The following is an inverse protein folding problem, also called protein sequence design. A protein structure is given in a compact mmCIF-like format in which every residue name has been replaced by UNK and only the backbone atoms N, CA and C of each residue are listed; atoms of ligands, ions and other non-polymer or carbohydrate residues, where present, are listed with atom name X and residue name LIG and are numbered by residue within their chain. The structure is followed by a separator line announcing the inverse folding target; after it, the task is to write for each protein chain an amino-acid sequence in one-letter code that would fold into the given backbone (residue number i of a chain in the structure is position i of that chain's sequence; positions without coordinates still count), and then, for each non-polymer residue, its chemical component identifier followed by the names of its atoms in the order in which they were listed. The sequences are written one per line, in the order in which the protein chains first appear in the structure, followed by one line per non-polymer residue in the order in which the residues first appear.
data_IF_275959557078
#
_entry.id   IF_275959557078
#
_cell.length_a   1.000
_cell.length_b   1.000
_cell.length_c   1.000
_cell.angle_alpha   90.00
_cell.angle_beta   90.00
_cell.angle_gamma   90.00
#
_symmetry.space_group_name_H-M   'P 1'
#
loop_
_entity.id
_entity.type
_entity.pdbx_description
1 polymer ?
#
# COMPACT_ATOMS: atom_id res chain seq x y z
N UNK A 1 -1.84 -2.64 -9.50
CA UNK A 1 -2.48 -2.34 -8.81
C UNK A 1 -3.74 -1.72 -9.47
N UNK A 2 -4.80 -2.07 -9.20
CA UNK A 2 -5.92 -1.05 -9.91
C UNK A 2 -6.54 -0.72 -8.45
N UNK A 3 -7.10 0.65 -8.86
CA UNK A 3 -7.32 1.53 -7.58
C UNK A 3 -8.34 2.20 -8.84
N UNK A 4 -9.65 2.23 -7.79
CA UNK A 4 -10.86 3.51 -8.00
C UNK A 4 -10.96 4.74 -7.16
N UNK A 5 -10.94 5.64 -7.27
CA UNK A 5 -11.46 6.78 -6.70
C UNK A 5 -12.13 6.51 -5.42
N UNK A 6 -13.48 5.79 -6.62
CA UNK A 6 -14.56 5.61 -5.71
C UNK A 6 -14.82 4.89 -4.34
N UNK A 7 -13.57 4.40 -4.19
CA UNK A 7 -13.38 2.98 -3.07
C UNK A 7 -12.53 3.99 -1.82
N UNK A 8 -12.14 4.96 -1.98
CA UNK A 8 -11.62 6.23 -1.00
C UNK A 8 -13.24 6.03 0.04
N UNK A 9 -12.65 5.60 1.49
CA UNK A 9 -13.18 6.57 2.41
C UNK A 9 -12.69 7.16 3.17
N UNK A 10 -11.24 6.99 3.36
CA UNK A 10 -10.81 8.68 3.76
C UNK A 10 -9.46 8.65 3.32
N UNK A 11 -8.86 10.06 3.16
CA UNK A 11 -7.69 10.57 2.77
C UNK A 11 -7.24 11.56 3.52
N UNK A 12 -5.46 11.74 3.68
CA UNK A 12 -5.03 12.34 4.69
C UNK A 12 -3.60 13.06 4.12
N UNK A 13 -3.49 13.97 3.39
CA UNK A 13 -2.30 14.79 2.38
C UNK A 13 -1.60 15.86 3.48
N UNK A 14 -0.33 16.06 3.26
CA UNK A 14 0.10 17.33 3.63
C UNK A 14 0.23 18.38 2.72
N UNK A 15 -0.51 19.34 2.42
CA UNK A 15 0.14 20.03 1.68
C UNK A 15 1.70 21.05 2.56
N UNK A 16 2.57 21.03 1.97
CA UNK A 16 3.91 21.39 2.56
C UNK A 16 3.66 22.50 2.07
N UNK A 17 2.95 23.55 0.70
CA UNK A 17 3.24 24.90 0.60
C UNK A 17 2.56 25.93 1.33
N UNK A 18 1.08 25.02 1.50
CA UNK A 18 0.37 25.86 2.24
C UNK A 18 0.10 25.92 3.80
N UNK A 19 0.92 24.64 4.38
CA UNK A 19 0.71 23.97 5.76
C UNK A 19 -0.29 23.96 6.00
N UNK A 20 -0.85 22.61 5.30
CA UNK A 20 -2.66 22.41 6.13
C UNK A 20 -2.48 20.89 5.36
N UNK A 21 -3.72 20.10 6.03
CA UNK A 21 -3.79 18.86 5.51
C UNK A 21 -5.20 19.27 4.36
N UNK A 22 -4.92 18.22 3.54
CA UNK A 22 -6.22 18.25 2.46
C UNK A 22 -6.66 17.16 2.25
N UNK A 23 -7.33 16.56 1.55
CA UNK A 23 -7.94 15.60 0.92
C UNK A 23 -7.80 15.39 -0.84
N UNK A 24 -7.90 13.78 -0.96
CA UNK A 24 -7.45 13.14 -2.29
C UNK A 24 -8.22 14.14 -3.43
N UNK A 25 -9.57 14.71 -2.92
CA UNK A 25 -10.37 15.53 -3.90
C UNK A 25 -9.56 16.73 -4.08
N UNK A 26 -8.70 17.29 -3.13
CA UNK A 26 -8.10 18.35 -3.77
C UNK A 26 -6.51 18.06 -4.34
N UNK A 27 -5.91 17.09 -4.75
CA UNK A 27 -5.34 16.69 -5.29
C UNK A 27 -5.26 16.54 -6.66
N UNK A 28 -4.38 17.58 -7.57
CA UNK A 28 -4.79 17.93 -9.13
C UNK A 28 -3.63 16.64 -9.05
N UNK A 29 -2.57 16.12 -9.41
CA UNK A 29 -1.66 15.30 -9.52
C UNK A 29 -0.82 14.75 -8.29
N UNK A 30 -0.93 13.24 -8.01
CA UNK A 30 0.11 12.54 -7.25
C UNK A 30 1.58 13.01 -7.72
N UNK A 31 1.45 13.25 -9.19
CA UNK A 31 3.39 13.43 -9.71
C UNK A 31 3.64 14.56 -8.73
N UNK A 32 2.75 15.53 -9.09
CA UNK A 32 2.69 17.16 -8.89
C UNK A 32 3.35 16.71 -6.83
N UNK A 33 2.07 16.63 -6.51
CA UNK A 33 2.17 16.25 -4.73
C UNK A 33 3.24 15.37 -4.53
N UNK A 34 3.59 14.21 -4.89
CA UNK A 34 5.06 13.54 -4.65
C UNK A 34 6.59 14.24 -5.11
N UNK A 35 6.57 15.60 -5.86
CA UNK A 35 7.70 16.65 -6.17
C UNK A 35 7.80 17.42 -4.85
N UNK A 36 6.92 17.68 -4.09
CA UNK A 36 7.06 18.78 -3.28
C UNK A 36 6.72 18.45 -1.65
N UNK A 37 5.69 17.52 -1.45
CA UNK A 37 5.08 16.97 -0.45
C UNK A 37 5.55 15.76 0.02
N UNK A 38 5.65 15.59 1.43
CA UNK A 38 6.13 14.41 2.09
C UNK A 38 4.72 13.11 2.18
N UNK A 39 4.30 12.89 3.09
CA UNK A 39 3.44 11.36 3.90
C UNK A 39 2.15 11.98 3.34
N UNK A 40 1.45 11.18 2.78
CA UNK A 40 0.09 11.04 2.69
C UNK A 40 -0.56 9.31 3.16
N UNK A 41 -1.85 9.77 3.52
CA UNK A 41 -2.57 8.23 3.78
C UNK A 41 -3.76 8.15 3.21
N UNK A 42 -3.85 6.92 2.40
CA UNK A 42 -5.55 6.82 1.77
C UNK A 42 -5.84 5.46 2.99
N UNK A 43 -7.55 5.59 3.52
CA UNK A 43 -7.93 4.21 3.64
C UNK A 43 -9.25 4.00 2.59
N UNK A 44 -8.97 2.60 2.19
CA UNK A 44 -9.76 2.46 0.92
C UNK A 44 -10.48 1.15 1.18
N UNK A 45 -11.56 1.05 1.04
CA UNK A 45 -12.82 0.33 1.00
C UNK A 45 -12.18 -1.15 0.36
N UNK A 46 -11.39 -0.80 -0.83
CA UNK A 46 -10.80 -2.42 -1.33
C UNK A 46 -9.31 -1.52 -2.46
N UNK A 47 -8.90 -2.56 -2.64
CA UNK A 47 -7.81 -2.37 -3.78
C UNK A 47 -7.74 -3.99 -4.37
N UNK A 48 -7.23 -3.89 -5.86
CA UNK A 48 -6.86 -5.03 -6.57
C UNK A 48 -5.43 -5.55 -6.56
N UNK A 49 -4.84 -6.00 -5.73
CA UNK A 49 -3.28 -6.55 -5.90
C UNK A 49 -2.97 -8.05 -6.30
N UNK A 50 -3.41 -8.87 -7.06
CA UNK A 50 -3.32 -10.31 -7.68
C UNK A 50 -5.11 -10.91 -6.84
N UNK A 51 -5.51 -10.27 -5.93
CA UNK A 51 -6.56 -10.82 -5.09
C UNK A 51 -7.49 -9.37 -4.52
N UNK A 52 -8.64 -9.44 -4.27
CA UNK A 52 -9.81 -8.28 -3.43
C UNK A 52 -9.11 -7.75 -2.15
N UNK A 53 -8.39 -7.16 -1.83
CA UNK A 53 -8.01 -6.76 -0.56
C UNK A 53 -8.86 -5.42 0.03
N UNK A 54 -9.78 -5.55 1.40
CA UNK A 54 -10.42 -5.30 1.89
C UNK A 54 -9.89 -4.06 3.01
N UNK A 55 -10.90 -2.94 3.19
CA UNK A 55 -9.90 -2.26 4.41
C UNK A 55 -9.02 -1.65 4.42
N UNK A 56 -8.25 -1.38 3.42
CA UNK A 56 -6.72 -1.14 3.06
C UNK A 56 -6.50 0.22 3.42
N UNK A 57 -5.04 0.30 4.50
CA UNK A 57 -4.62 1.57 4.92
C UNK A 57 -3.22 1.83 3.80
N UNK A 58 -3.22 2.39 2.95
CA UNK A 58 -1.64 2.91 2.11
C UNK A 58 -1.26 3.77 2.96
N UNK A 59 -0.38 3.49 3.54
CA UNK A 59 1.12 5.08 4.04
C UNK A 59 1.73 5.07 2.90
N UNK A 60 2.49 6.49 2.27
CA UNK A 60 3.28 6.74 1.23
C UNK A 60 3.89 7.53 2.12
N UNK A 61 5.07 7.19 2.17
CA UNK A 61 5.88 8.53 3.02
C UNK A 61 7.18 8.49 2.11
N UNK A 62 7.79 9.83 2.35
CA UNK A 62 9.23 10.48 1.16
C UNK A 62 9.94 11.53 2.43
N UNK A 63 11.47 11.07 2.66
CA UNK A 63 12.58 11.76 3.11
C UNK A 63 12.96 12.55 1.87
N UNK A 64 12.43 12.89 0.75
CA UNK A 64 13.42 13.10 -0.40
C UNK A 64 14.50 12.22 -0.97
N UNK A 65 14.63 11.10 -0.59
CA UNK A 65 15.42 10.28 -1.20
C UNK A 65 15.00 8.96 -1.34
N UNK A 66 14.23 8.55 -0.18
CA UNK A 66 13.30 7.07 -0.34
C UNK A 66 11.82 7.36 -0.15
N UNK A 67 11.40 6.96 -0.91
CA UNK A 67 9.63 6.52 -0.81
C UNK A 67 9.56 5.40 0.04
N UNK A 68 8.82 5.06 0.49
CA UNK A 68 8.17 3.88 1.08
C UNK A 68 6.64 4.01 1.06
N UNK A 69 6.21 2.76 0.23
CA UNK A 69 4.95 2.53 0.19
C UNK A 69 4.39 1.23 1.43
N UNK A 70 3.31 1.51 2.26
CA UNK A 70 3.30 0.76 2.85
C UNK A 70 1.33 0.40 2.86
N UNK A 71 1.18 -1.02 2.96
CA UNK A 71 -0.13 -1.20 2.93
C UNK A 71 -0.32 -2.02 3.68
N UNK A 72 -1.20 -2.04 4.92
CA UNK A 72 -1.77 -2.82 5.79
C UNK A 72 -3.05 -2.66 5.40
N UNK A 73 -3.35 -4.55 5.71
CA UNK A 73 -5.22 -4.76 5.56
C UNK A 73 -5.23 -5.42 6.54
N UNK A 74 -6.32 -5.80 6.70
CA UNK A 74 -6.92 -7.07 8.22
C UNK A 74 -6.24 -8.60 7.58
N UNK A 75 -5.80 -9.29 8.54
CA UNK A 75 -5.44 -10.50 7.96
C UNK A 75 -6.61 -11.97 8.04
N UNK A 76 -7.75 -11.28 8.76
CA UNK A 76 -9.16 -12.17 8.14
C UNK A 76 -8.75 -12.84 7.81
N UNK A 77 -8.89 -11.96 6.52
CA UNK A 77 -9.31 -11.78 4.97
C UNK A 77 -8.70 -13.13 4.16
N UNK A 78 -7.46 -13.45 4.83
CA UNK A 78 -6.46 -14.45 4.51
C UNK A 78 -6.96 -16.16 5.28
N UNK A 79 -6.95 -15.70 6.69
CA UNK A 79 -6.94 -16.87 8.08
C UNK A 79 -8.34 -17.53 7.91
N UNK A 80 -9.63 -16.25 7.49
CA UNK A 80 -10.72 -17.32 7.10
C UNK A 80 -10.71 -18.41 6.05
N UNK A 81 -9.74 -18.30 5.33
CA UNK A 81 -10.15 -19.32 3.75
C UNK A 81 -9.46 -20.59 4.13
N UNK A 82 -10.10 -21.66 3.13
CA UNK A 82 -9.47 -23.12 3.69
C UNK A 82 -7.94 -22.72 2.90
N UNK A 83 -7.30 -24.10 3.47
CA UNK A 83 -6.07 -24.30 2.99
C UNK A 83 -5.59 -23.90 1.31
N UNK A 84 -6.31 -24.49 0.80
CA UNK A 84 -5.82 -24.59 -0.89
C UNK A 84 -6.57 -23.44 -1.54
N UNK A 85 -7.38 -22.45 -1.01
CA UNK A 85 -7.89 -21.07 -1.28
C UNK A 85 -7.26 -19.86 -0.72
N UNK A 86 -6.31 -20.34 0.59
CA UNK A 86 -5.24 -19.67 1.13
C UNK A 86 -3.99 -19.08 0.54
N UNK A 87 -3.36 -20.49 -0.21
CA UNK A 87 -2.36 -21.11 -0.64
C UNK A 87 -2.96 -20.64 -2.34
N UNK A 88 -3.85 -20.39 -2.86
CA UNK A 88 -3.75 -20.07 -4.50
C UNK A 88 -3.95 -18.51 -4.03
N UNK A 89 -4.64 -17.81 -3.12
CA UNK A 89 -4.55 -16.44 -2.78
C UNK A 89 -3.26 -15.66 -2.66
N UNK A 90 -2.32 -16.16 -1.90
CA UNK A 90 -1.20 -15.79 -1.13
C UNK A 90 -0.50 -15.89 -2.83
N UNK A 91 -0.43 -17.14 -3.58
CA UNK A 91 0.46 -17.32 -4.94
C UNK A 91 0.48 -16.04 -5.62
N UNK A 92 -1.18 -15.23 -5.81
CA UNK A 92 -2.01 -14.62 -6.97
C UNK A 92 -1.01 -12.94 -6.36
N UNK A 93 -1.38 -13.01 -4.76
CA UNK A 93 -1.26 -11.60 -4.26
C UNK A 93 0.57 -11.67 -4.64
N UNK A 94 1.55 -12.65 -4.29
CA UNK A 94 3.11 -12.52 -4.51
C UNK A 94 3.47 -12.28 -5.75
N UNK A 95 2.50 -12.88 -6.28
CA UNK A 95 2.71 -12.97 -8.00
C UNK A 95 2.89 -11.30 -8.58
N UNK A 96 1.66 -10.95 -8.12
CA UNK A 96 1.13 -9.20 -8.54
C UNK A 96 2.28 -8.26 -7.75
N UNK A 97 2.65 -8.70 -6.29
CA UNK A 97 3.44 -7.87 -5.83
C UNK A 97 5.11 -7.65 -6.85
N UNK A 98 5.72 -8.99 -6.85
CA UNK A 98 6.82 -9.03 -7.34
C UNK A 98 7.02 -8.47 -8.98
N UNK A 99 5.70 -8.59 -9.57
CA UNK A 99 5.19 -7.81 -11.32
C UNK A 99 5.70 -6.33 -10.53
N UNK A 100 4.86 -5.51 -9.78
CA UNK A 100 4.77 -4.62 -9.12
C UNK A 100 5.98 -3.91 -8.95
N UNK A 101 6.84 -4.59 -8.45
CA UNK A 101 8.27 -4.08 -8.12
C UNK A 101 8.59 -4.41 -9.06
N UNK A 102 8.92 -5.64 -10.58
CA UNK A 102 9.30 -5.12 -11.51
C UNK A 102 9.45 -3.79 -11.93
N UNK A 103 7.94 -3.96 -12.34
CA UNK A 103 7.49 -3.15 -13.08
C UNK A 103 7.80 -1.57 -12.40
N UNK A 104 7.78 -1.07 -11.31
CA UNK A 104 8.62 0.08 -11.04
C UNK A 104 9.69 0.26 -10.25
N UNK A 105 10.24 -0.67 -10.37
CA UNK A 105 11.74 -0.52 -10.36
C UNK A 105 11.94 -0.54 -8.99
N UNK A 106 10.89 -1.54 -7.94
CA UNK A 106 11.05 -1.16 -6.55
C UNK A 106 12.05 -2.77 -6.22
N UNK A 107 13.17 -1.42 -5.19
CA UNK A 107 14.44 -2.72 -5.38
C UNK A 107 14.16 -3.59 -3.73
N UNK A 108 13.34 -3.44 -2.65
CA UNK A 108 13.10 -3.80 -2.01
C UNK A 108 11.70 -4.16 -1.71
N UNK A 109 11.31 -5.08 -1.28
CA UNK A 109 10.28 -5.26 -0.51
C UNK A 109 9.96 -6.47 0.92
N UNK A 110 8.76 -6.14 1.79
CA UNK A 110 8.48 -6.96 2.86
C UNK A 110 7.29 -7.07 3.30
N UNK A 111 6.89 -8.30 3.62
CA UNK A 111 5.55 -8.67 3.78
C UNK A 111 5.40 -9.51 5.25
N UNK A 112 4.81 -9.27 6.00
CA UNK A 112 4.72 -9.87 7.76
C UNK A 112 3.88 -9.37 8.06
N UNK A 113 3.58 -9.13 9.91
CA UNK A 113 2.31 -8.85 10.72
C UNK A 113 2.78 -7.51 10.95
N UNK A 114 2.47 -6.70 11.21
CA UNK A 114 2.68 -5.34 11.89
C UNK A 114 3.41 -5.14 12.96
N UNK A 115 4.76 -5.02 13.04
CA UNK A 115 5.59 -4.02 12.18
C UNK A 115 6.24 -5.28 11.42
N UNK A 116 6.20 -4.75 9.87
CA UNK A 116 6.81 -5.97 9.42
C UNK A 116 8.33 -6.18 9.35
N UNK A 117 9.04 -5.20 9.95
CA UNK A 117 10.34 -4.70 9.32
C UNK A 117 10.84 -5.70 10.40
N UNK A 118 10.35 -6.24 11.87
CA UNK A 118 10.66 -7.11 12.87
C UNK A 118 10.51 -8.50 12.64
N UNK A 119 11.88 -8.84 12.52
CA UNK A 119 12.64 -9.87 12.10
C UNK A 119 11.32 -11.27 12.62
N UNK A 120 10.94 -11.08 13.71
CA UNK A 120 9.84 -12.61 13.59
C UNK A 120 9.04 -11.90 13.24
N UNK A 121 8.47 -10.72 12.81
CA UNK A 121 7.10 -10.16 12.20
C UNK A 121 7.17 -10.71 10.69
N UNK A 122 8.28 -10.57 10.27
CA UNK A 122 8.36 -11.28 8.90
C UNK A 122 8.28 -12.88 8.45
N UNK A 123 7.23 -12.73 6.75
CA UNK A 123 7.09 -13.47 6.45
C UNK A 123 7.95 -13.79 5.23
N UNK A 124 8.04 -12.73 3.97
CA UNK A 124 8.96 -13.03 3.11
C UNK A 124 9.93 -11.26 3.00
N UNK A 125 11.14 -11.84 2.53
CA UNK A 125 11.62 -10.15 2.25
C UNK A 125 12.25 -10.39 1.01
N UNK A 126 12.52 -9.78 -0.06
CA UNK A 126 13.11 -9.20 -0.83
C UNK A 126 13.87 -8.27 -1.14
N UNK A 127 15.17 -8.10 -1.51
CA UNK A 127 15.88 -7.43 -1.63
C UNK A 127 16.88 -7.24 -2.33
#
# INVERSE_FOLDING_TARGET
MIFDKTDIISSYFFDKENNKNITYAEIKSLEIYFKVCGTCTLYLKKVQMGIELRDVLILISSDQKEVELTLNFPEEQLRSLEPNALKENLNRLISHVIQLCKCCEIPNWIMGYEPAEDNDMKIIEWK
#
